data_IF_993984182272
#
_entry.id   IF_993984182272
#
_cell.length_a   1.000
_cell.length_b   1.000
_cell.length_c   1.000
_cell.angle_alpha   90.00
_cell.angle_beta   90.00
_cell.angle_gamma   90.00
#
_symmetry.space_group_name_H-M   'P 1'
#
loop_
_entity.id
_entity.type
_entity.pdbx_description
1 polymer ?
#
# COMPACT_ATOMS: atom_id res chain seq x y z
N UNK A 1 19.37 -3.87 -5.94
CA UNK A 1 18.75 -3.50 -7.42
C UNK A 1 19.41 -4.42 -8.16
N UNK A 2 20.03 -4.88 -8.22
CA UNK A 2 20.68 -5.59 -9.16
C UNK A 2 20.60 -6.92 -9.49
N UNK A 3 20.34 -7.59 -8.70
CA UNK A 3 19.71 -8.77 -8.15
C UNK A 3 17.66 -8.86 -9.34
N UNK A 4 16.91 -7.73 -8.59
CA UNK A 4 15.92 -7.56 -9.20
C UNK A 4 15.19 -7.51 -10.42
N UNK A 5 16.94 -6.49 -10.96
CA UNK A 5 17.11 -6.13 -12.09
C UNK A 5 17.10 -7.65 -13.04
N UNK A 6 18.21 -8.45 -12.70
CA UNK A 6 18.65 -10.03 -13.44
C UNK A 6 17.30 -10.67 -13.50
N UNK A 7 16.26 -10.99 -12.50
CA UNK A 7 14.84 -11.56 -12.49
C UNK A 7 14.04 -11.02 -13.34
N UNK A 8 13.61 -9.70 -13.81
CA UNK A 8 12.89 -8.84 -14.57
C UNK A 8 13.90 -9.23 -16.19
N UNK A 9 14.92 -9.26 -16.45
CA UNK A 9 15.37 -9.06 -17.55
C UNK A 9 15.08 -10.96 -17.82
N UNK A 10 15.37 -11.79 -16.94
CA UNK A 10 15.10 -13.34 -17.27
C UNK A 10 14.21 -13.17 -17.83
N UNK A 11 12.57 -12.33 -17.33
CA UNK A 11 11.64 -12.82 -17.68
C UNK A 11 10.94 -12.01 -18.84
N UNK A 12 11.86 -11.22 -19.52
CA UNK A 12 11.67 -10.49 -20.92
C UNK A 12 12.06 -11.04 -22.08
N UNK A 13 11.37 -11.47 -22.94
CA UNK A 13 11.37 -12.15 -24.14
C UNK A 13 12.25 -11.10 -25.29
N UNK A 14 12.40 -9.93 -24.95
CA UNK A 14 13.21 -8.73 -25.59
C UNK A 14 14.62 -9.07 -24.91
N UNK A 15 14.76 -9.48 -24.08
CA UNK A 15 16.12 -9.53 -23.58
C UNK A 15 17.11 -10.89 -24.02
N UNK A 16 18.57 -10.76 -23.98
CA UNK A 16 18.94 -11.81 -24.57
C UNK A 16 19.40 -12.45 -23.17
N UNK A 17 19.36 -12.21 -21.95
CA UNK A 17 19.18 -13.26 -21.23
C UNK A 17 17.60 -14.05 -20.64
N UNK A 18 17.09 -13.99 -21.78
CA UNK A 18 15.66 -14.69 -21.53
C UNK A 18 16.06 -16.03 -21.31
N UNK A 19 15.30 -16.41 -20.07
CA UNK A 19 15.25 -18.16 -19.83
C UNK A 19 13.93 -18.19 -18.45
N UNK A 20 13.18 -18.40 -19.15
CA UNK A 20 11.61 -18.71 -18.32
C UNK A 20 12.04 -19.81 -17.59
N UNK A 21 12.35 -20.68 -17.96
CA UNK A 21 13.19 -22.13 -17.26
C UNK A 21 13.96 -21.76 -16.09
N UNK A 22 14.97 -20.88 -16.01
CA UNK A 22 15.75 -20.51 -15.27
C UNK A 22 15.02 -19.34 -13.77
N UNK A 23 14.05 -18.37 -14.67
CA UNK A 23 13.42 -18.04 -13.55
C UNK A 23 12.13 -18.85 -12.87
N UNK A 24 11.58 -19.88 -13.05
CA UNK A 24 10.81 -20.70 -12.99
C UNK A 24 11.57 -21.47 -11.40
N UNK A 25 12.91 -21.93 -12.38
CA UNK A 25 13.69 -22.33 -10.90
C UNK A 25 14.29 -21.65 -9.82
N UNK A 26 14.46 -20.52 -10.09
CA UNK A 26 14.72 -19.54 -9.10
C UNK A 26 13.54 -19.57 -7.98
N UNK A 27 12.15 -19.62 -8.42
CA UNK A 27 11.19 -19.09 -8.02
C UNK A 27 10.78 -20.72 -6.79
N UNK A 28 10.61 -21.58 -7.76
CA UNK A 28 10.56 -22.76 -6.98
C UNK A 28 11.75 -23.10 -6.04
N UNK A 29 13.04 -23.06 -5.90
CA UNK A 29 14.11 -23.24 -5.27
C UNK A 29 13.93 -22.41 -3.76
N UNK A 30 13.08 -20.66 -4.04
CA UNK A 30 13.64 -19.95 -2.87
C UNK A 30 12.46 -20.49 -2.18
N UNK A 31 10.60 -20.80 -2.92
CA UNK A 31 9.93 -21.01 -1.87
C UNK A 31 10.15 -22.89 -0.93
N UNK A 32 10.55 -23.23 -1.26
CA UNK A 32 11.36 -24.87 -1.21
C UNK A 32 12.35 -24.41 0.03
N UNK A 33 12.93 -23.46 -0.04
CA UNK A 33 13.77 -23.14 1.24
C UNK A 33 13.50 -22.31 2.32
N UNK A 34 12.03 -21.83 1.37
CA UNK A 34 11.20 -20.84 3.09
C UNK A 34 10.30 -21.70 3.59
N UNK A 35 9.90 -22.84 2.75
CA UNK A 35 8.69 -23.71 3.58
C UNK A 35 9.99 -24.77 4.33
N UNK A 36 10.92 -25.03 4.14
CA UNK A 36 11.82 -25.99 4.56
C UNK A 36 12.08 -24.91 6.47
N UNK A 37 12.82 -23.81 6.49
CA UNK A 37 12.54 -23.30 7.28
C UNK A 37 10.97 -23.06 8.42
N UNK A 38 10.21 -22.83 7.42
CA UNK A 38 8.86 -22.50 8.40
C UNK A 38 8.57 -24.12 9.09
N UNK A 39 9.13 -25.06 8.25
CA UNK A 39 8.55 -26.37 8.94
C UNK A 39 9.38 -26.49 10.27
N UNK A 40 10.49 -26.23 10.43
CA UNK A 40 11.59 -25.98 10.98
C UNK A 40 11.18 -25.18 12.79
N UNK A 41 10.37 -24.31 12.22
CA UNK A 41 10.08 -23.09 13.40
C UNK A 41 8.81 -23.49 13.31
N UNK A 42 7.63 -24.18 12.60
CA UNK A 42 6.82 -25.11 13.37
C UNK A 42 7.13 -26.04 14.22
N UNK A 43 7.89 -26.81 14.19
CA UNK A 43 8.76 -27.81 14.93
C UNK A 43 8.75 -27.62 16.15
N UNK A 44 9.15 -26.18 16.97
CA UNK A 44 9.81 -25.68 17.92
C UNK A 44 8.49 -24.97 18.68
N UNK A 45 7.60 -25.18 17.94
CA UNK A 45 6.12 -24.46 18.62
C UNK A 45 5.59 -22.89 18.12
N UNK A 46 6.65 -22.74 17.07
CA UNK A 46 6.55 -21.18 16.27
C UNK A 46 4.94 -21.00 15.30
N UNK A 47 4.38 -20.17 15.09
CA UNK A 47 3.43 -19.91 14.30
C UNK A 47 3.44 -18.93 13.01
N UNK A 48 3.44 -19.39 12.10
CA UNK A 48 3.93 -18.85 10.63
C UNK A 48 2.49 -17.96 10.31
N UNK A 49 2.54 -16.81 10.75
CA UNK A 49 1.92 -15.78 10.14
C UNK A 49 1.22 -15.53 8.90
N UNK A 50 2.99 -15.00 8.08
CA UNK A 50 2.43 -14.81 6.95
C UNK A 50 3.65 -15.36 6.14
N UNK A 51 3.71 -16.34 5.02
CA UNK A 51 4.74 -16.34 4.04
C UNK A 51 4.74 -15.79 2.52
N UNK A 52 5.27 -14.96 2.24
CA UNK A 52 5.82 -14.40 0.68
C UNK A 52 6.63 -15.02 0.00
N UNK A 53 7.31 -14.52 -1.16
CA UNK A 53 7.97 -14.91 -2.22
C UNK A 53 9.57 -14.96 -1.16
N UNK A 54 10.00 -14.19 -0.31
CA UNK A 54 11.29 -13.61 0.27
C UNK A 54 11.16 -13.81 1.57
N UNK A 55 10.45 -13.96 2.64
CA UNK A 55 10.66 -13.97 3.90
C UNK A 55 9.25 -14.71 4.61
N UNK A 56 9.31 -14.59 5.75
CA UNK A 56 8.26 -15.32 6.76
C UNK A 56 7.70 -14.10 7.90
N UNK A 57 6.66 -14.33 8.19
CA UNK A 57 6.15 -13.66 9.34
C UNK A 57 6.13 -14.72 10.70
N UNK A 58 6.69 -14.94 11.68
CA UNK A 58 6.60 -16.04 12.49
C UNK A 58 6.63 -15.05 14.15
N UNK A 59 5.16 -15.73 14.61
CA UNK A 59 5.14 -15.89 15.55
C UNK A 59 6.18 -16.67 16.69
N UNK A 60 6.55 -16.32 17.57
CA UNK A 60 8.06 -17.05 18.17
C UNK A 60 7.38 -16.96 20.14
N UNK A 61 7.03 -17.87 20.43
CA UNK A 61 7.41 -18.58 22.61
C UNK A 61 8.52 -17.35 22.41
N UNK A 62 8.40 -16.66 23.82
CA UNK A 62 9.00 -16.26 24.03
C UNK A 62 10.69 -17.10 24.89
N UNK A 63 10.39 -18.27 25.36
CA UNK A 63 11.04 -19.58 25.94
C UNK A 63 12.07 -19.82 24.64
N UNK A 64 11.95 -19.49 23.29
CA UNK A 64 11.98 -20.66 22.21
C UNK A 64 13.07 -19.82 21.22
N UNK A 65 13.95 -18.70 21.81
CA UNK A 65 14.35 -16.95 20.97
C UNK A 65 16.08 -18.15 20.42
N UNK A 66 16.17 -19.03 21.72
CA UNK A 66 17.68 -19.73 21.28
C UNK A 66 17.62 -21.25 20.16
N UNK A 67 16.50 -21.60 20.11
CA UNK A 67 15.95 -22.65 19.50
C UNK A 67 16.07 -21.90 18.10
N UNK A 68 15.05 -21.21 17.92
CA UNK A 68 14.93 -20.22 17.08
C UNK A 68 16.04 -19.77 16.12
N UNK A 69 17.13 -18.87 16.78
CA UNK A 69 18.78 -18.62 16.29
C UNK A 69 19.42 -19.98 15.61
N UNK A 70 19.18 -20.61 16.52
CA UNK A 70 20.13 -21.90 16.03
C UNK A 70 19.36 -22.56 14.82
N UNK A 71 17.92 -22.94 14.64
CA UNK A 71 17.49 -22.73 13.14
C UNK A 71 18.15 -21.74 12.22
N UNK A 72 17.85 -20.72 12.43
CA UNK A 72 18.62 -19.53 11.60
C UNK A 72 19.84 -19.71 10.94
N UNK A 73 21.06 -20.51 12.15
CA UNK A 73 21.88 -20.22 11.62
C UNK A 73 22.27 -21.80 10.91
N UNK A 74 21.77 -22.77 11.20
CA UNK A 74 21.89 -24.02 10.46
C UNK A 74 20.89 -24.02 9.29
N UNK A 75 20.10 -22.84 8.92
CA UNK A 75 19.53 -22.58 7.30
C UNK A 75 20.65 -22.61 6.74
N UNK A 76 21.03 -20.67 7.28
CA UNK A 76 22.10 -20.41 6.63
C UNK A 76 23.57 -21.23 6.17
N UNK A 77 23.56 -21.75 7.44
CA UNK A 77 25.23 -22.68 6.87
C UNK A 77 24.30 -23.59 5.61
N UNK A 78 23.56 -24.00 5.75
CA UNK A 78 22.75 -25.17 4.66
C UNK A 78 22.32 -24.39 3.15
N UNK A 79 22.44 -23.24 3.21
CA UNK A 79 21.30 -22.95 2.21
C UNK A 79 22.60 -21.93 1.34
N UNK A 80 23.84 -21.30 2.19
CA UNK A 80 24.76 -20.45 1.50
C UNK A 80 24.08 -18.68 1.43
N UNK A 81 22.70 -18.78 2.25
CA UNK A 81 22.02 -17.41 2.28
C UNK A 81 22.04 -16.69 3.68
N UNK A 82 21.93 -15.37 3.64
CA UNK A 82 22.03 -14.69 4.81
C UNK A 82 20.57 -14.08 5.04
N UNK A 83 19.80 -14.58 6.26
CA UNK A 83 18.41 -14.02 6.74
C UNK A 83 18.66 -12.73 7.59
N UNK A 84 17.98 -11.66 6.88
CA UNK A 84 17.78 -10.91 7.46
C UNK A 84 16.58 -10.67 8.82
N UNK A 85 17.09 -10.48 10.09
CA UNK A 85 15.46 -10.32 10.73
C UNK A 85 15.22 -9.15 11.35
N UNK A 86 13.83 -8.22 10.90
CA UNK A 86 13.41 -7.33 11.56
C UNK A 86 12.05 -8.09 12.70
N UNK A 87 12.47 -7.36 13.89
CA UNK A 87 11.37 -7.62 15.31
C UNK A 87 10.64 -6.53 15.07
N UNK A 88 9.14 -7.15 15.67
CA UNK A 88 7.86 -6.19 14.98
C UNK A 88 7.11 -6.59 16.77
N UNK A 89 6.70 -5.44 17.46
CA UNK A 89 6.07 -5.13 18.55
C UNK A 89 4.15 -5.50 18.16
N UNK A 90 3.80 -5.71 17.16
CA UNK A 90 2.74 -6.04 16.49
C UNK A 90 2.44 -5.77 15.01
N UNK A 91 1.62 -6.14 14.90
CA UNK A 91 1.72 -6.13 13.06
C UNK A 91 -0.38 -6.46 13.17
N UNK A 92 -0.95 -5.61 12.08
CA UNK A 92 -2.13 -5.35 11.72
C UNK A 92 -2.27 -5.56 10.19
N UNK A 93 -2.83 -6.84 9.88
CA UNK A 93 -3.02 -7.18 8.63
C UNK A 93 -4.17 -7.78 8.07
N UNK A 94 -4.43 -7.20 7.02
CA UNK A 94 -5.73 -7.32 6.01
C UNK A 94 -5.48 -8.05 5.20
N UNK A 95 -4.04 -8.24 4.27
CA UNK A 95 -3.86 -9.23 3.29
C UNK A 95 -2.28 -9.63 3.51
N UNK A 96 -2.08 -10.00 2.51
CA UNK A 96 -0.11 -10.46 2.09
C UNK A 96 0.40 -9.01 1.71
N UNK A 97 -0.38 -8.33 1.37
CA UNK A 97 -0.12 -7.09 0.57
C UNK A 97 -0.47 -5.65 1.15
N UNK A 98 -0.85 -6.45 2.07
CA UNK A 98 -2.06 -4.43 2.94
C UNK A 98 -2.12 -5.26 4.64
N UNK A 99 -0.82 -4.74 5.11
CA UNK A 99 -0.64 -4.71 6.70
C UNK A 99 0.15 -3.44 6.84
N UNK A 100 0.61 -3.11 8.22
CA UNK A 100 0.95 -2.33 9.07
C UNK A 100 1.85 -3.27 10.32
N UNK A 101 2.56 -3.44 9.98
CA UNK A 101 3.88 -3.53 11.08
C UNK A 101 4.63 -2.93 11.58
N UNK A 102 4.71 -2.91 13.19
CA UNK A 102 5.07 -1.73 14.03
C UNK A 102 6.49 -2.32 14.32
N UNK A 103 7.66 -1.94 14.15
CA UNK A 103 9.16 -2.41 14.70
C UNK A 103 9.37 -2.26 16.45
N UNK A 104 10.11 -3.06 16.74
CA UNK A 104 10.41 -3.34 18.10
C UNK A 104 11.12 -1.11 18.42
N UNK A 105 10.94 -0.92 19.80
CA UNK A 105 10.81 0.20 20.30
C UNK A 105 10.44 1.61 19.44
N UNK A 106 9.29 1.28 18.40
CA UNK A 106 8.02 2.01 18.21
C UNK A 106 7.42 3.10 19.54
N UNK A 107 7.23 2.11 20.11
CA UNK A 107 5.91 2.18 21.68
C UNK A 107 6.99 3.58 22.35
N UNK A 108 8.10 3.26 22.89
CA UNK A 108 8.84 4.08 23.22
C UNK A 108 9.38 5.59 22.36
N UNK A 109 9.92 5.49 21.43
CA UNK A 109 10.54 6.19 20.26
C UNK A 109 9.06 7.36 19.71
N UNK A 110 8.20 6.22 19.65
CA UNK A 110 7.20 7.01 18.17
C UNK A 110 7.76 7.43 16.94
N UNK A 111 9.08 6.76 16.40
CA UNK A 111 9.65 7.13 15.38
C UNK A 111 8.55 6.65 14.18
N UNK A 112 8.06 7.53 13.07
CA UNK A 112 7.47 7.15 12.34
C UNK A 112 8.13 5.83 11.12
N UNK A 113 9.40 5.88 11.19
CA UNK A 113 9.94 5.54 10.20
C UNK A 113 10.14 3.63 10.74
N UNK A 114 10.11 3.35 11.89
CA UNK A 114 9.59 1.88 12.57
C UNK A 114 8.48 1.32 12.31
N UNK A 115 7.29 2.21 11.15
CA UNK A 115 6.50 1.92 11.14
C UNK A 115 6.47 1.29 9.41
N UNK A 116 6.27 -0.40 9.61
CA UNK A 116 6.47 -0.35 8.09
C UNK A 116 5.02 -1.08 7.49
N UNK A 117 4.89 -0.02 6.44
CA UNK A 117 3.26 0.28 5.92
C UNK A 117 3.21 -0.17 4.31
N UNK A 118 2.50 -1.08 4.42
CA UNK A 118 1.76 -1.42 3.07
C UNK A 118 0.70 -1.66 2.28
N UNK A 119 0.41 -2.00 1.17
CA UNK A 119 -1.01 -1.90 0.81
C UNK A 119 -1.95 -0.04 1.12
N UNK A 120 -2.37 -0.76 1.00
CA UNK A 120 -3.90 0.39 2.01
C UNK A 120 -3.36 0.98 3.24
N UNK A 121 -2.50 0.73 3.74
CA UNK A 121 -2.03 1.23 5.19
C UNK A 121 -0.81 2.44 4.75
N UNK A 122 -0.23 2.67 3.61
CA UNK A 122 0.26 3.47 3.36
C UNK A 122 0.16 4.77 3.27
N UNK A 123 0.55 5.86 3.93
CA UNK A 123 -0.34 7.43 4.13
C UNK A 123 1.29 8.24 3.84
N UNK A 124 1.96 8.13 2.57
CA UNK A 124 2.62 8.70 2.04
C UNK A 124 2.04 9.37 0.38
N UNK A 125 2.09 10.14 0.37
CA UNK A 125 2.27 10.99 -1.08
C UNK A 125 2.97 10.02 -2.43
N UNK A 126 2.27 9.34 -3.58
CA UNK A 126 2.78 8.27 -4.31
C UNK A 126 2.92 9.63 -5.49
N UNK A 127 4.00 9.98 -5.68
CA UNK A 127 3.74 10.74 -7.41
C UNK A 127 3.61 9.78 -8.57
N UNK A 128 2.29 10.00 -9.44
CA UNK A 128 2.26 9.40 -10.88
C UNK A 128 1.45 8.63 -10.69
N UNK A 129 0.91 7.65 -9.73
CA UNK A 129 -0.10 7.18 -9.91
C UNK A 129 -1.08 7.84 -9.15
N UNK A 130 -2.58 7.31 -9.43
CA UNK A 130 -4.17 7.71 -8.83
C UNK A 130 -3.92 7.00 -7.18
N UNK A 131 -4.60 8.35 -6.18
CA UNK A 131 -3.68 8.12 -4.68
C UNK A 131 -5.43 8.50 -4.58
N UNK A 132 -5.98 7.86 -3.39
CA UNK A 132 -7.15 8.51 -2.57
C UNK A 132 -6.80 9.62 -1.27
N UNK A 133 -7.45 10.02 -0.84
CA UNK A 133 -7.45 11.15 0.38
C UNK A 133 -6.49 10.48 1.83
N UNK A 134 -5.19 11.07 1.99
CA UNK A 134 -4.17 10.43 2.30
C UNK A 134 -4.64 10.64 4.13
N UNK A 135 -5.39 10.97 4.08
CA UNK A 135 -6.40 11.29 6.14
C UNK A 135 -6.89 9.77 5.93
N UNK A 136 -7.28 9.61 5.30
CA UNK A 136 -7.68 7.72 5.27
C UNK A 136 -6.72 6.92 6.22
N UNK A 137 -5.71 6.26 5.20
CA UNK A 137 -4.95 5.64 5.84
C UNK A 137 -4.03 6.07 7.33
N UNK A 138 -3.89 7.57 7.06
CA UNK A 138 -3.36 7.95 8.24
C UNK A 138 -4.25 7.62 9.57
N UNK A 139 -5.41 8.08 9.62
CA UNK A 139 -6.44 7.94 10.56
C UNK A 139 -6.94 6.45 11.02
N UNK A 140 -6.35 5.83 9.98
CA UNK A 140 -6.73 4.06 10.44
C UNK A 140 -5.37 3.58 10.97
N UNK A 141 -4.42 4.04 10.76
CA UNK A 141 -2.68 3.96 10.95
C UNK A 141 -2.67 4.64 12.59
N UNK A 142 -2.79 5.56 13.30
CA UNK A 142 -2.95 6.46 14.32
C UNK A 142 -3.96 5.37 15.47
N UNK A 143 -5.12 5.34 14.94
CA UNK A 143 -5.78 4.89 15.27
C UNK A 143 -5.66 3.17 16.00
N UNK A 144 -5.24 2.27 15.04
CA UNK A 144 -4.48 0.99 15.46
C UNK A 144 -3.13 0.99 16.46
N UNK A 145 -2.11 2.06 16.05
CA UNK A 145 -0.94 2.05 16.67
C UNK A 145 -1.07 2.75 18.04
N UNK A 146 -1.65 4.09 17.89
CA UNK A 146 -1.20 5.06 18.85
C UNK A 146 -2.79 5.12 19.69
N UNK A 147 -3.97 4.44 19.56
CA UNK A 147 -5.42 3.98 19.44
C UNK A 147 -5.84 5.62 19.78
N UNK A 148 -5.91 6.90 18.74
CA UNK A 148 -6.33 7.91 18.56
C UNK A 148 -7.48 7.63 17.74
N UNK A 149 -8.85 7.80 18.15
CA UNK A 149 -9.80 7.86 17.63
C UNK A 149 -9.81 8.47 15.93
N UNK A 150 -10.43 7.73 14.96
CA UNK A 150 -10.20 8.15 13.70
C UNK A 150 -10.72 9.40 13.34
N UNK A 151 -12.16 9.51 13.90
CA UNK A 151 -12.78 11.17 14.01
C UNK A 151 -12.02 12.14 14.53
N UNK A 152 -11.23 11.88 15.55
CA UNK A 152 -10.24 12.92 16.06
C UNK A 152 -9.01 13.04 14.92
N UNK A 153 -8.67 12.53 14.45
CA UNK A 153 -7.32 12.05 13.52
C UNK A 153 -8.11 13.44 12.49
N UNK A 154 -9.18 12.84 11.80
CA UNK A 154 -9.92 13.78 10.68
C UNK A 154 -9.94 14.76 11.08
N UNK A 155 -10.85 15.15 12.18
CA UNK A 155 -11.43 16.64 12.65
C UNK A 155 -10.00 17.78 13.28
N UNK A 156 -9.11 17.26 13.86
CA UNK A 156 -7.99 17.91 13.99
C UNK A 156 -6.97 17.94 12.78
N UNK A 157 -7.26 18.00 11.70
CA UNK A 157 -6.24 17.74 10.43
C UNK A 157 -6.60 19.43 9.95
N UNK A 158 -5.46 19.85 9.76
CA UNK A 158 -5.85 21.06 9.32
C UNK A 158 -4.78 21.38 7.71
N UNK A 159 -4.50 20.09 7.09
CA UNK A 159 -3.73 20.10 5.99
C UNK A 159 -4.58 19.98 5.08
N UNK A 160 -5.15 20.60 4.08
CA UNK A 160 -6.47 20.34 3.05
C UNK A 160 -5.80 18.93 2.07
N UNK A 161 -4.35 18.85 1.59
CA UNK A 161 -3.26 17.57 0.69
C UNK A 161 -3.97 16.31 1.22
N UNK A 162 -4.17 16.33 2.07
CA UNK A 162 -4.42 15.04 3.09
C UNK A 162 -6.08 14.60 2.52
N UNK A 163 -6.84 15.36 2.14
CA UNK A 163 -8.23 15.42 1.91
C UNK A 163 -8.57 14.89 0.39
N UNK A 164 -7.20 15.41 -0.72
CA UNK A 164 -7.78 15.49 -1.66
C UNK A 164 -7.36 14.10 -2.12
N UNK A 165 -7.98 13.26 -3.23
CA UNK A 165 -8.40 12.42 -4.39
C UNK A 165 -7.19 12.81 -5.29
N UNK A 166 -6.63 11.98 -6.11
CA UNK A 166 -5.94 12.41 -7.17
C UNK A 166 -6.85 11.16 -7.63
N UNK A 167 -6.93 11.80 -9.37
CA UNK A 167 -7.50 10.57 -9.75
C UNK A 167 -7.35 10.89 -11.81
N UNK A 168 -6.74 9.98 -12.08
CA UNK A 168 -6.36 9.71 -13.68
C UNK A 168 -7.08 9.19 -14.39
N UNK A 169 -8.17 9.36 -15.59
CA UNK A 169 -9.25 8.75 -16.19
C UNK A 169 -8.41 8.68 -17.30
N UNK A 170 -8.71 6.84 -18.19
CA UNK A 170 -8.09 6.28 -19.10
C UNK A 170 -8.07 6.75 -20.60
N UNK A 171 -7.25 7.09 -21.52
CA UNK A 171 -7.55 7.94 -22.40
C UNK A 171 -8.84 7.35 -23.41
N UNK A 172 -9.22 6.33 -23.35
CA UNK A 172 -10.58 6.32 -24.05
C UNK A 172 -11.44 6.92 -22.86
N UNK A 173 -11.81 7.86 -22.65
CA UNK A 173 -13.13 8.22 -21.63
C UNK A 173 -12.75 10.13 -21.65
N UNK A 174 -13.26 10.77 -21.40
CA UNK A 174 -13.36 12.05 -21.18
C UNK A 174 -14.20 12.12 -19.91
N UNK A 175 -13.69 13.10 -19.39
CA UNK A 175 -14.25 13.46 -17.43
C UNK A 175 -15.14 14.74 -17.55
N UNK A 176 -16.33 14.76 -16.90
CA UNK A 176 -17.46 15.24 -17.34
C UNK A 176 -17.97 15.87 -15.69
N UNK A 177 -18.19 17.16 -15.50
CA UNK A 177 -18.23 17.95 -14.45
C UNK A 177 -19.33 18.92 -14.29
N UNK A 178 -20.17 18.98 -13.54
CA UNK A 178 -21.36 20.06 -14.06
C UNK A 178 -21.99 20.34 -15.17
N UNK A 179 -21.81 19.04 -15.96
CA UNK A 179 -22.26 19.80 -17.26
C UNK A 179 -20.86 19.82 -18.53
N UNK A 180 -19.64 20.13 -18.10
CA UNK A 180 -18.74 20.05 -18.68
C UNK A 180 -17.51 19.26 -19.04
N UNK A 181 -17.12 18.86 -20.17
CA UNK A 181 -16.15 18.08 -20.10
C UNK A 181 -14.54 19.24 -19.58
N UNK A 182 -13.94 18.37 -18.52
CA UNK A 182 -12.67 18.66 -18.08
C UNK A 182 -11.76 18.12 -18.53
N UNK A 183 -10.35 18.49 -17.75
CA UNK A 183 -9.11 17.45 -17.96
C UNK A 183 -9.12 16.11 -17.55
N UNK A 184 -8.67 14.97 -17.96
CA UNK A 184 -8.22 13.81 -17.74
C UNK A 184 -8.19 13.47 -15.88
N UNK A 185 -7.25 14.43 -15.87
CA UNK A 185 -6.44 14.11 -14.55
C UNK A 185 -7.09 15.60 -13.52
N UNK A 186 -7.59 15.00 -12.53
CA UNK A 186 -7.88 16.41 -11.34
C UNK A 186 -7.92 15.55 -10.05
N UNK A 187 -7.67 16.65 -9.37
CA UNK A 187 -7.35 16.29 -7.58
C UNK A 187 -8.78 17.41 -7.36
N UNK A 188 -9.51 16.39 -6.40
CA UNK A 188 -10.80 17.19 -5.84
C UNK A 188 -10.36 16.08 -4.85
N UNK A 189 -11.77 16.81 -3.73
CA UNK A 189 -12.10 16.54 -2.40
C UNK A 189 -13.65 16.18 -2.60
N UNK A 190 -14.01 15.36 -1.44
CA UNK A 190 -15.51 15.08 -1.29
C UNK A 190 -16.22 16.01 -0.09
N UNK A 191 -17.44 16.43 -1.17
CA UNK A 191 -18.11 17.66 -0.52
C UNK A 191 -19.76 17.22 -0.45
N UNK A 192 -19.89 17.88 0.50
CA UNK A 192 -21.54 18.16 0.66
C UNK A 192 -22.08 18.46 -0.59
N UNK A 193 -22.40 19.44 -0.97
CA UNK A 193 -22.98 20.47 -1.98
C UNK A 193 -22.38 20.67 -3.44
N UNK A 194 -21.04 19.31 -3.81
CA UNK A 194 -20.41 19.56 -5.01
C UNK A 194 -21.29 18.79 -5.95
N UNK A 195 -21.21 19.31 -7.46
CA UNK A 195 -21.68 18.21 -8.44
C UNK A 195 -21.04 16.96 -8.36
N UNK A 196 -21.64 15.89 -9.42
CA UNK A 196 -21.11 14.18 -9.32
C UNK A 196 -19.86 14.60 -10.23
N UNK A 197 -18.77 13.57 -10.02
CA UNK A 197 -18.26 13.77 -11.52
C UNK A 197 -17.90 12.24 -11.96
N UNK A 198 -18.01 12.49 -13.51
CA UNK A 198 -18.57 11.28 -14.11
C UNK A 198 -17.38 11.04 -15.27
N UNK A 199 -16.79 9.90 -15.37
CA UNK A 199 -16.20 9.40 -16.82
C UNK A 199 -17.48 9.28 -17.77
N UNK A 200 -17.19 9.38 -19.27
CA UNK A 200 -17.99 9.28 -20.54
C UNK A 200 -16.98 9.35 -21.55
N UNK A 201 -17.74 7.94 -22.27
CA UNK A 201 -17.40 8.29 -24.00
C UNK A 201 -17.57 9.69 -24.49
N UNK A 202 -16.97 10.03 -25.67
CA UNK A 202 -17.22 11.08 -26.85
C UNK A 202 -17.02 10.47 -27.74
N UNK A 203 -18.41 11.00 -28.88
CA UNK A 203 -17.80 10.37 -30.18
C UNK A 203 -17.42 11.90 -31.11
N UNK A 204 -17.35 11.48 -32.55
CA UNK A 204 -16.71 12.52 -33.22
C UNK A 204 -17.53 13.57 -33.49
N UNK A 205 -18.53 13.58 -32.99
CA UNK A 205 -19.99 14.52 -32.73
C UNK A 205 -20.06 15.32 -31.61
N UNK A 206 -19.08 14.78 -30.89
CA UNK A 206 -19.43 15.69 -29.08
C UNK A 206 -20.65 15.23 -28.43
N UNK A 207 -21.02 13.81 -28.88
CA UNK A 207 -22.30 13.33 -28.09
C UNK A 207 -21.58 12.61 -27.17
N UNK A 208 -21.79 12.46 -25.95
CA UNK A 208 -21.10 11.94 -24.78
C UNK A 208 -22.38 10.67 -24.34
N UNK A 209 -21.82 9.92 -24.29
CA UNK A 209 -22.45 8.12 -24.06
C UNK A 209 -22.09 7.75 -22.76
N UNK A 210 -22.21 6.14 -22.29
CA UNK A 210 -21.86 5.67 -21.45
C UNK A 210 -20.88 6.38 -19.82
N UNK A 211 -22.21 7.37 -19.23
CA UNK A 211 -21.69 7.67 -18.27
C UNK A 211 -21.60 6.66 -16.98
N UNK A 212 -20.05 6.75 -16.43
CA UNK A 212 -20.04 6.03 -15.25
C UNK A 212 -19.66 7.06 -14.09
N UNK A 213 -20.36 6.96 -13.06
CA UNK A 213 -19.92 7.79 -11.66
C UNK A 213 -18.59 7.39 -11.25
N UNK A 214 -17.28 8.53 -11.19
CA UNK A 214 -16.42 8.05 -10.96
C UNK A 214 -16.72 7.72 -8.92
N UNK A 215 -17.38 8.48 -8.55
CA UNK A 215 -17.55 8.38 -7.03
C UNK A 215 -19.23 8.24 -7.15
N UNK A 216 -19.55 6.86 -6.04
CA UNK A 216 -20.85 6.30 -5.96
C UNK A 216 -21.97 7.27 -5.25
N UNK A 217 -21.31 8.00 -3.86
CA UNK A 217 -22.36 8.03 -3.12
C UNK A 217 -21.91 9.64 -2.54
N UNK A 218 -21.21 10.68 -2.84
CA UNK A 218 -21.12 12.24 -3.12
C UNK A 218 -20.52 12.85 -4.28
N UNK A 219 -20.77 14.02 -3.92
CA UNK A 219 -20.68 15.37 -5.04
C UNK A 219 -18.90 15.44 -4.66
N UNK A 220 -18.06 15.88 -5.61
CA UNK A 220 -16.61 16.30 -5.23
C UNK A 220 -16.48 17.83 -5.49
N UNK A 221 -15.55 18.88 -4.78
CA UNK A 221 -15.35 19.90 -5.45
C UNK A 221 -13.85 19.46 -6.05
N UNK A 222 -13.48 19.95 -7.46
CA UNK A 222 -12.02 20.44 -8.30
C UNK A 222 -11.42 20.87 -7.51
N UNK A 223 -10.36 20.46 -6.82
CA UNK A 223 -9.18 21.60 -6.60
C UNK A 223 -7.98 21.14 -7.22
N UNK A 224 -8.12 21.59 -8.55
CA UNK A 224 -6.39 21.13 -9.19
C UNK A 224 -5.27 22.28 -9.02
N UNK A 225 -5.77 23.02 -8.32
CA UNK A 225 -4.40 24.04 -7.73
C UNK A 225 -4.67 24.16 -6.28
N UNK A 226 -3.66 23.91 -5.72
CA UNK A 226 -3.91 24.23 -3.97
C UNK A 226 -3.16 25.58 -3.51
N UNK A 227 -3.17 26.81 -2.86
CA UNK A 227 -2.23 27.41 -2.06
C UNK A 227 -1.37 27.13 -1.30
N UNK A 228 -0.45 27.78 -0.85
CA UNK A 228 0.53 27.48 0.48
C UNK A 228 -0.51 27.67 1.48
N UNK A 229 -0.42 26.51 2.84
CA UNK A 229 -1.42 27.18 4.10
C UNK A 229 -3.02 27.81 3.29
N UNK A 230 -3.84 26.87 2.07
CA UNK A 230 -4.84 26.42 2.42
C UNK A 230 -5.92 26.07 3.36
N UNK A 231 -6.82 26.75 3.93
CA UNK A 231 -7.67 26.36 5.02
C UNK A 231 -8.58 25.58 4.37
N UNK A 232 -8.94 24.42 4.92
CA UNK A 232 -10.27 23.00 4.83
C UNK A 232 -11.30 24.15 4.68
N UNK A 233 -11.81 23.96 3.19
CA UNK A 233 -13.15 24.09 2.93
C UNK A 233 -14.19 23.78 4.00
N UNK A 234 -15.10 24.69 4.43
CA UNK A 234 -16.32 24.25 4.99
C UNK A 234 -17.37 23.00 4.20
N UNK A 235 -17.18 23.23 3.20
CA UNK A 235 -18.25 21.84 2.88
C UNK A 235 -17.78 20.84 2.39
N UNK A 236 -16.70 20.44 3.09
CA UNK A 236 -15.32 19.61 3.46
C UNK A 236 -16.96 18.01 3.56
N UNK A 237 -16.79 16.96 3.46
CA UNK A 237 -17.77 15.88 3.73
C UNK A 237 -16.50 14.97 4.28
N UNK A 238 -16.91 15.00 5.69
CA UNK A 238 -15.90 13.76 6.43
C UNK A 238 -16.79 12.50 6.58
N UNK A 239 -17.62 11.89 6.14
CA UNK A 239 -18.47 10.92 5.83
C UNK A 239 -17.40 9.86 5.01
#
# INVERSE_FOLDING_TARGET
LALNGLSGNLQNEHNFCYSPFTVMQIRINGQLLLLMLAEKFISIGCTIVQANTDGLFVLRPRDKEIEFQNICREWEKLTRLTLEEDRFEAMYQYAINDYLAVKEGYSETKDPKLLKKKGMFIDEVKLGKGMDAMIIPESVNKCLVDKVPVEETIRNCKDINKFITYQKVSRDYSVEYDGKLIQRINRYYISNDGPWLYKCKVDSNNRRSNYIKLLTDSGVTIMNTIEKDQPIPSNINYR
#
